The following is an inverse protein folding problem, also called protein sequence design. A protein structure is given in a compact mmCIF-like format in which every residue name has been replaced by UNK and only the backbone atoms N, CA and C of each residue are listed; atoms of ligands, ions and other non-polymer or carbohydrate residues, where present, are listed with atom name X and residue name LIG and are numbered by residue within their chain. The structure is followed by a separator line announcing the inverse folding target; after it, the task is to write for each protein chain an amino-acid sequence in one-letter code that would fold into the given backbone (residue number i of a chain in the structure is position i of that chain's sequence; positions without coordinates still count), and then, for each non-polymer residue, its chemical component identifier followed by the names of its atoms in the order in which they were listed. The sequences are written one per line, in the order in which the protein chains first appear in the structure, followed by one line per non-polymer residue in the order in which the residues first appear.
data_IF_638706132675
#
_entry.id   IF_638706132675
#
_cell.length_a   1.000
_cell.length_b   1.000
_cell.length_c   1.000
_cell.angle_alpha   90.00
_cell.angle_beta   90.00
_cell.angle_gamma   90.00
#
_symmetry.space_group_name_H-M   'P 1'
#
loop_
_entity.id
_entity.type
_entity.pdbx_description
1 polymer ?
#
# COMPACT_ATOMS: atom_id res chain seq x y z
N UNK A 1 40.07 -1.83 -18.31
CA UNK A 1 40.42 -0.94 -17.13
C UNK A 1 39.20 -1.29 -16.91
N UNK A 2 38.13 -1.87 -16.42
CA UNK A 2 36.91 -2.24 -15.88
C UNK A 2 36.45 -0.85 -14.63
N UNK A 3 35.60 -0.09 -15.23
CA UNK A 3 35.35 0.52 -13.65
C UNK A 3 35.25 0.00 -12.32
N UNK A 4 35.83 0.23 -11.52
CA UNK A 4 35.13 -0.49 -9.82
C UNK A 4 33.61 -1.06 -9.92
N UNK A 5 33.56 -2.03 -9.18
CA UNK A 5 32.32 -2.35 -8.76
C UNK A 5 31.92 -1.15 -7.61
N UNK A 6 30.83 -0.51 -8.16
CA UNK A 6 30.14 0.18 -6.45
C UNK A 6 30.30 -0.54 -5.51
N UNK A 7 30.74 -0.09 -4.61
CA UNK A 7 30.43 -0.67 -3.40
C UNK A 7 28.89 -0.92 -3.18
N UNK A 8 28.10 -2.20 -3.36
CA UNK A 8 26.72 -1.81 -2.73
C UNK A 8 26.28 -1.26 -1.04
N UNK A 9 26.09 0.14 -1.39
CA UNK A 9 25.53 0.28 0.18
C UNK A 9 24.63 -0.61 0.66
N UNK A 10 25.41 -0.63 2.10
CA UNK A 10 24.30 -2.06 3.35
C UNK A 10 22.81 -1.25 2.82
N UNK A 11 21.78 -2.21 2.75
CA UNK A 11 20.37 -1.46 2.76
C UNK A 11 20.00 -1.16 4.34
N UNK A 12 20.80 -2.02 5.44
CA UNK A 12 20.80 -1.63 6.72
C UNK A 12 21.52 -0.46 7.44
N UNK A 13 22.22 0.11 6.90
CA UNK A 13 22.85 1.38 7.35
C UNK A 13 21.77 2.26 7.38
N UNK A 14 21.03 2.99 6.73
CA UNK A 14 20.01 3.81 6.43
C UNK A 14 18.84 3.37 7.49
N UNK A 15 18.35 2.47 8.25
CA UNK A 15 17.36 2.42 9.09
C UNK A 15 17.60 2.86 10.45
N UNK A 16 16.50 3.57 10.98
CA UNK A 16 16.37 3.75 12.34
C UNK A 16 16.83 3.17 12.78
N UNK A 17 17.75 3.76 14.65
CA UNK A 17 18.25 3.15 15.58
C UNK A 17 16.72 2.78 16.49
N UNK A 18 16.76 1.39 16.84
CA UNK A 18 15.62 0.31 17.78
C UNK A 18 15.01 0.65 17.21
N UNK A 19 14.01 0.43 15.67
CA UNK A 19 13.06 0.27 14.94
C UNK A 19 12.20 -0.63 15.08
N UNK A 20 12.54 -1.85 15.60
CA UNK A 20 11.46 -2.95 16.67
C UNK A 20 10.50 -2.50 17.91
N UNK A 21 11.34 -1.53 18.78
CA UNK A 21 11.03 -0.89 20.08
C UNK A 21 10.22 0.14 19.73
N UNK A 22 10.52 1.11 18.78
CA UNK A 22 9.58 1.91 18.19
C UNK A 22 8.35 1.38 18.00
N UNK A 23 8.20 0.89 17.06
CA UNK A 23 6.96 -0.11 16.33
C UNK A 23 6.80 -0.81 18.06
N UNK A 24 6.68 -1.49 18.77
CA UNK A 24 6.38 -1.96 20.18
C UNK A 24 6.06 -0.88 20.70
N UNK A 25 6.22 0.23 20.74
CA UNK A 25 5.90 1.53 21.70
C UNK A 25 4.89 1.91 21.21
N UNK A 26 4.83 2.45 19.55
CA UNK A 26 3.59 2.87 18.96
C UNK A 26 2.11 1.58 18.99
N UNK A 27 2.37 0.36 18.63
CA UNK A 27 1.56 -0.47 18.53
C UNK A 27 1.15 -0.16 20.41
N UNK A 28 1.75 -0.24 21.13
CA UNK A 28 1.04 -0.43 22.95
C UNK A 28 0.06 0.92 22.66
N UNK A 29 0.32 2.15 22.28
CA UNK A 29 -0.19 3.75 22.41
C UNK A 29 -1.56 3.54 21.24
N UNK A 30 -1.14 2.36 20.35
CA UNK A 30 -2.88 1.96 19.26
C UNK A 30 -3.86 1.14 20.15
N UNK A 31 -3.48 0.13 21.37
CA UNK A 31 -4.30 -0.48 21.87
C UNK A 31 -5.06 -0.07 23.07
N UNK A 32 -4.20 1.18 23.63
CA UNK A 32 -4.61 1.57 24.84
C UNK A 32 -5.74 3.09 23.95
N UNK A 33 -5.97 3.34 22.52
CA UNK A 33 -6.44 4.47 22.09
C UNK A 33 -8.02 4.45 21.78
N UNK A 34 -8.47 3.04 21.99
CA UNK A 34 -9.65 2.61 21.61
C UNK A 34 -9.90 2.90 19.86
N UNK A 35 -9.19 3.47 18.91
CA UNK A 35 -9.27 3.85 17.66
C UNK A 35 -9.12 2.10 16.70
N UNK A 36 -10.06 2.37 15.61
CA UNK A 36 -10.44 0.73 14.92
C UNK A 36 -9.09 0.96 13.67
N UNK A 37 -8.45 2.14 13.72
CA UNK A 37 -7.32 2.20 12.57
C UNK A 37 -6.53 3.43 12.96
N UNK A 38 -5.38 3.34 12.58
CA UNK A 38 -4.33 4.29 12.83
C UNK A 38 -3.31 4.05 11.85
N UNK A 39 -2.50 5.70 10.85
CA UNK A 39 -1.08 5.54 10.68
C UNK A 39 -0.56 5.83 11.61
N UNK A 40 0.80 4.42 11.43
CA UNK A 40 1.78 4.66 12.33
C UNK A 40 2.91 5.74 11.70
N UNK A 41 3.23 5.39 10.40
CA UNK A 41 4.30 6.68 9.73
C UNK A 41 3.90 6.54 8.43
N UNK A 42 4.89 7.41 7.95
CA UNK A 42 4.70 7.83 6.31
C UNK A 42 6.26 8.06 5.68
N UNK A 43 6.45 7.66 4.48
CA UNK A 43 7.61 7.32 3.88
C UNK A 43 7.25 8.20 2.73
N UNK A 44 8.05 9.51 2.46
CA UNK A 44 7.70 10.24 1.44
C UNK A 44 8.37 9.95 0.00
N UNK A 45 7.99 9.84 -1.38
CA UNK A 45 8.42 9.18 -2.24
C UNK A 45 9.99 9.98 -2.65
N UNK A 46 10.07 11.88 -2.17
CA UNK A 46 11.39 12.16 -2.69
C UNK A 46 12.00 12.20 -1.14
N UNK A 47 13.53 11.47 -0.99
CA UNK A 47 13.99 12.61 0.39
C UNK A 47 14.21 13.77 0.65
N UNK A 48 13.74 14.16 1.33
CA UNK A 48 14.22 15.84 1.29
C UNK A 48 15.18 16.32 0.87
N UNK A 49 15.57 17.37 0.56
CA UNK A 49 16.84 18.00 -0.11
C UNK A 49 17.59 18.08 0.96
N UNK A 50 18.97 17.52 1.12
CA UNK A 50 20.02 17.16 1.82
C UNK A 50 20.72 18.30 2.48
N UNK A 51 20.00 19.75 2.21
CA UNK A 51 20.69 20.70 3.35
C UNK A 51 19.51 20.74 4.53
N UNK A 52 18.37 20.10 4.54
CA UNK A 52 17.36 19.66 6.00
C UNK A 52 17.99 18.42 6.34
N UNK A 53 18.36 17.51 5.35
CA UNK A 53 18.76 16.24 6.27
C UNK A 53 19.83 16.36 7.37
N UNK A 54 21.00 17.14 6.84
CA UNK A 54 21.58 17.12 8.05
C UNK A 54 21.10 17.56 9.64
N UNK A 55 19.86 18.40 9.40
CA UNK A 55 19.26 18.73 10.92
C UNK A 55 17.61 17.85 11.15
N UNK A 56 17.42 16.48 10.36
CA UNK A 56 16.19 16.02 10.59
C UNK A 56 17.16 15.25 11.75
N UNK A 57 16.67 15.18 12.98
CA UNK A 57 16.51 14.60 13.94
C UNK A 57 16.20 13.22 14.01
N UNK A 58 16.83 12.51 14.37
CA UNK A 58 16.98 10.71 14.17
C UNK A 58 15.58 10.45 14.86
N UNK A 59 14.84 11.31 15.92
CA UNK A 59 13.87 10.96 16.47
C UNK A 59 12.71 11.18 15.58
N UNK A 60 12.55 11.53 14.50
CA UNK A 60 11.65 11.61 13.25
C UNK A 60 11.05 10.59 12.65
N UNK A 61 11.52 9.54 13.22
CA UNK A 61 11.21 7.98 11.98
C UNK A 61 10.63 7.50 12.94
N UNK A 62 9.15 7.33 12.41
CA UNK A 62 7.77 6.87 12.63
C UNK A 62 6.89 8.10 12.73
N UNK A 63 6.99 9.00 12.37
CA UNK A 63 6.37 10.50 12.31
C UNK A 63 5.20 9.98 11.33
N UNK A 64 3.90 9.45 11.08
CA UNK A 64 3.24 10.27 10.09
C UNK A 64 2.38 11.33 9.70
N UNK A 65 2.27 11.22 8.45
CA UNK A 65 2.92 12.83 7.96
C UNK A 65 1.40 12.83 6.74
N UNK A 66 0.45 13.35 7.22
CA UNK A 66 -0.87 13.78 6.71
C UNK A 66 -0.75 14.60 5.20
N UNK A 67 -1.29 14.19 4.73
CA UNK A 67 -0.81 14.58 2.92
C UNK A 67 -1.92 16.44 3.59
N UNK A 68 -1.30 17.27 2.70
CA UNK A 68 -1.36 18.72 2.66
C UNK A 68 -2.72 18.59 2.30
N UNK A 69 -3.36 18.26 1.06
CA UNK A 69 -4.61 18.21 0.43
C UNK A 69 -5.40 16.47 1.18
N UNK A 70 -6.63 16.80 0.46
CA UNK A 70 -7.68 15.88 0.26
C UNK A 70 -6.56 14.56 -0.06
N UNK A 71 -6.63 13.73 0.16
CA UNK A 71 -6.45 12.61 -1.00
C UNK A 71 -7.08 12.49 -1.54
N UNK A 72 -6.85 11.69 -2.88
CA UNK A 72 -8.09 11.48 -4.48
C UNK A 72 -8.21 9.97 -4.00
N UNK A 73 -7.56 9.22 -3.87
CA UNK A 73 -7.07 7.86 -3.87
C UNK A 73 -6.23 7.08 -3.13
N UNK A 74 -6.38 6.05 -2.42
CA UNK A 74 -5.60 4.93 -1.75
C UNK A 74 -5.31 3.50 -2.16
N UNK A 75 -4.32 3.39 -2.73
CA UNK A 75 -3.75 2.15 -3.28
C UNK A 75 -3.61 1.42 -1.61
N UNK A 76 -4.36 0.11 -1.14
CA UNK A 76 -4.56 -0.48 -0.12
C UNK A 76 -4.08 -1.61 -0.04
N UNK A 77 -2.82 -2.32 0.62
CA UNK A 77 -1.85 -3.00 0.56
C UNK A 77 -2.19 -4.13 1.95
N UNK A 78 -3.40 -4.59 1.84
CA UNK A 78 -3.89 -5.32 3.10
C UNK A 78 -3.46 -6.91 3.64
N UNK A 79 -2.21 -7.25 4.28
CA UNK A 79 -1.50 -8.38 4.46
C UNK A 79 -0.99 -8.71 5.44
N UNK A 80 -1.06 -9.93 6.00
CA UNK A 80 -0.24 -10.05 7.29
C UNK A 80 1.59 -10.18 7.52
N UNK A 81 2.19 -9.67 6.08
CA UNK A 81 2.79 -9.10 6.14
C UNK A 81 4.12 -10.48 7.07
N UNK A 82 4.31 -11.45 6.89
CA UNK A 82 4.79 -12.48 7.82
C UNK A 82 5.76 -13.64 6.61
N UNK A 83 6.48 -13.39 6.02
CA UNK A 83 7.28 -11.35 6.02
C UNK A 83 6.43 -11.03 4.32
N UNK A 84 6.46 -9.68 4.44
CA UNK A 84 6.76 -9.28 2.85
C UNK A 84 7.48 -10.01 1.73
N UNK A 85 6.75 -10.09 0.10
CA UNK A 85 7.38 -10.70 -0.79
C UNK A 85 7.01 -10.08 -2.14
N UNK A 86 7.91 -10.58 -2.85
CA UNK A 86 8.22 -10.20 -4.11
C UNK A 86 6.99 -10.36 -4.88
N UNK A 87 5.32 -11.13 -4.38
CA UNK A 87 4.28 -11.09 -5.14
C UNK A 87 3.55 -9.46 -4.22
N UNK A 88 3.84 -9.07 -3.02
CA UNK A 88 3.42 -8.09 -2.54
C UNK A 88 3.63 -6.89 -3.10
N UNK A 89 5.38 -7.06 -3.90
CA UNK A 89 5.62 -6.05 -4.68
C UNK A 89 5.22 -5.63 -6.26
N UNK A 90 5.16 -6.83 -6.87
CA UNK A 90 4.59 -6.66 -8.30
C UNK A 90 2.86 -5.99 -8.10
N UNK A 91 2.37 -6.55 -6.82
CA UNK A 91 1.07 -6.12 -6.78
C UNK A 91 1.24 -4.49 -6.56
N UNK A 92 1.91 -4.06 -5.85
CA UNK A 92 2.23 -2.58 -5.15
C UNK A 92 2.69 -1.75 -6.52
N UNK A 93 4.17 -1.93 -7.34
CA UNK A 93 4.49 -1.42 -8.46
C UNK A 93 3.58 -1.93 -9.17
N UNK A 94 3.17 -2.47 -9.87
CA UNK A 94 2.43 -3.01 -11.10
C UNK A 94 0.68 -1.72 -11.19
N UNK A 95 0.33 -1.56 -9.96
CA UNK A 95 -0.58 -0.35 -9.09
C UNK A 95 0.22 1.10 -9.60
N UNK A 96 1.49 1.30 -9.04
CA UNK A 96 2.30 2.78 -9.16
C UNK A 96 2.46 2.94 -10.44
N UNK A 97 2.69 1.87 -11.29
CA UNK A 97 2.53 2.26 -12.46
C UNK A 97 1.49 1.89 -13.55
N UNK A 98 0.31 2.67 -12.93
CA UNK A 98 -0.72 2.64 -13.67
C UNK A 98 -1.12 4.19 -14.06
N UNK A 99 -1.69 5.01 -14.99
CA UNK A 99 -1.60 6.22 -15.21
C UNK A 99 -2.74 6.28 -14.13
N UNK A 100 -3.79 5.79 -13.74
CA UNK A 100 -4.88 6.02 -13.48
C UNK A 100 -4.80 6.12 -11.76
N UNK A 101 -3.53 5.99 -11.81
CA UNK A 101 -3.37 5.63 -10.11
C UNK A 101 -1.90 6.40 -9.49
N UNK A 102 -1.13 6.28 -10.57
CA UNK A 102 0.17 7.22 -10.88
C UNK A 102 -0.45 8.20 -10.29
N UNK A 103 0.80 9.42 -9.65
CA UNK A 103 -0.15 10.55 -9.16
C UNK A 103 0.25 11.74 -10.54
N UNK A 104 0.97 11.18 -11.36
CA UNK A 104 0.77 11.66 -12.78
C UNK A 104 -0.70 12.40 -13.44
N UNK A 105 -1.87 12.84 -13.11
CA UNK A 105 -2.49 13.41 -14.11
C UNK A 105 -2.19 14.33 -15.14
N UNK A 106 -2.32 14.19 -16.02
CA UNK A 106 -2.19 14.96 -16.93
C UNK A 106 -2.78 16.55 -16.94
N UNK A 107 -4.28 16.59 -16.35
CA UNK A 107 -5.29 17.74 -16.15
C UNK A 107 -4.92 18.11 -15.03
N UNK A 108 -3.55 17.90 -14.12
CA UNK A 108 -3.45 18.99 -12.71
C UNK A 108 -2.63 20.09 -12.82
N UNK A 109 -2.95 21.04 -13.19
CA UNK A 109 -2.68 21.87 -13.50
C UNK A 109 -1.34 22.49 -12.29
N UNK A 110 -1.41 21.96 -11.05
CA UNK A 110 -0.80 21.85 -9.94
C UNK A 110 0.24 20.85 -9.62
N UNK A 111 0.27 19.64 -10.22
CA UNK A 111 1.48 19.04 -9.98
C UNK A 111 1.25 18.35 -8.66
N UNK A 112 0.38 17.65 -8.27
CA UNK A 112 -0.29 17.55 -6.38
C UNK A 112 -0.15 15.88 -6.63
N UNK A 113 0.29 15.40 -5.23
CA UNK A 113 0.15 13.93 -4.77
C UNK A 113 -1.36 13.49 -4.16
N UNK A 114 -1.93 12.97 -5.77
CA UNK A 114 -3.47 12.62 -5.59
C UNK A 114 -3.71 11.17 -5.14
N UNK A 115 -2.83 10.18 -5.12
CA UNK A 115 -2.55 9.25 -5.02
C UNK A 115 -1.67 8.80 -3.00
N UNK A 116 -1.95 7.85 -2.47
CA UNK A 116 -0.82 7.21 -1.71
C UNK A 116 -0.85 5.72 -1.07
N UNK A 117 -0.33 5.37 -1.30
CA UNK A 117 0.27 3.49 -1.30
C UNK A 117 -0.08 3.11 0.48
N UNK A 118 -1.07 2.37 0.92
CA UNK A 118 -1.27 2.16 2.47
C UNK A 118 -0.75 0.32 2.47
N UNK A 119 0.44 0.25 2.95
CA UNK A 119 0.55 -0.89 3.56
C UNK A 119 -0.32 -1.28 5.21
N UNK A 120 -1.11 -1.97 5.14
CA UNK A 120 -1.76 -2.29 6.34
C UNK A 120 -1.87 -3.45 6.88
N UNK A 121 -1.70 -3.52 8.34
CA UNK A 121 -1.70 -4.64 8.78
C UNK A 121 -3.07 -4.91 9.92
N UNK A 122 -3.72 -5.99 9.88
CA UNK A 122 -4.77 -6.01 11.10
C UNK A 122 -3.69 -7.04 12.13
N UNK A 123 -4.04 -6.11 13.26
CA UNK A 123 -3.73 -7.13 14.58
C UNK A 123 -4.73 -7.88 15.55
N UNK A 124 -6.08 -7.85 14.81
CA UNK A 124 -6.93 -8.78 15.06
C UNK A 124 -7.41 -9.56 13.98
N UNK A 125 -6.55 -10.09 13.34
CA UNK A 125 -6.96 -10.86 12.01
C UNK A 125 -7.93 -12.06 11.88
N UNK A 126 -8.95 -11.71 11.13
CA UNK A 126 -10.37 -13.34 11.72
C UNK A 126 -9.46 -14.38 11.45
N UNK A 127 -8.34 -14.98 10.87
CA UNK A 127 -8.19 -15.65 10.35
C UNK A 127 -6.97 -16.65 11.20
N UNK A 128 -5.86 -15.48 11.77
CA UNK A 128 -4.35 -16.17 11.81
C UNK A 128 -3.79 -15.49 13.36
N UNK A 129 -3.51 -16.19 13.95
CA UNK A 129 -2.50 -16.05 14.83
C UNK A 129 -1.40 -15.42 14.66
N UNK A 130 -0.58 -14.49 15.58
CA UNK A 130 0.74 -13.86 15.20
C UNK A 130 1.56 -14.66 15.00
N UNK A 131 1.50 -15.88 14.70
CA UNK A 131 2.94 -16.92 14.72
C UNK A 131 3.76 -16.72 13.11
N UNK A 132 4.61 -16.74 13.02
CA UNK A 132 5.58 -16.99 14.29
C UNK A 132 6.64 -15.53 14.32
N UNK A 133 6.35 -14.54 13.41
CA UNK A 133 7.08 -13.15 13.86
C UNK A 133 5.81 -12.01 14.53
N UNK A 134 6.11 -11.72 15.30
CA UNK A 134 5.49 -10.75 16.57
C UNK A 134 5.50 -9.40 15.43
N UNK A 135 3.95 -8.55 15.96
CA UNK A 135 3.85 -7.94 15.17
C UNK A 135 4.89 -6.48 15.01
N UNK A 136 5.53 -6.26 16.16
CA UNK A 136 6.82 -5.12 16.16
C UNK A 136 7.53 -5.51 15.27
N UNK A 137 7.99 -6.92 14.58
CA UNK A 137 8.92 -7.54 13.61
C UNK A 137 8.71 -7.00 12.15
N UNK A 138 7.17 -7.48 12.54
CA UNK A 138 5.75 -7.25 10.72
C UNK A 138 6.23 -5.96 9.92
N UNK A 139 5.86 -5.15 11.40
CA UNK A 139 6.35 -3.55 11.25
C UNK A 139 7.50 -3.04 10.88
N UNK A 140 8.54 -3.35 11.54
CA UNK A 140 9.77 -3.34 11.09
C UNK A 140 9.92 -3.77 9.74
N UNK A 141 9.88 -4.89 9.25
CA UNK A 141 10.08 -5.69 7.92
C UNK A 141 8.90 -4.54 7.07
N UNK A 142 7.52 -4.17 7.20
CA UNK A 142 7.17 -3.00 6.51
C UNK A 142 7.54 -2.20 6.59
N UNK A 143 8.08 -1.28 7.09
CA UNK A 143 9.18 -0.50 7.35
C UNK A 143 10.05 -0.47 5.63
N UNK A 144 11.23 -1.50 6.43
CA UNK A 144 12.19 -2.08 5.18
C UNK A 144 11.45 -2.03 3.76
N UNK A 145 10.48 -2.54 3.93
CA UNK A 145 9.70 -2.95 2.50
C UNK A 145 9.28 -2.00 1.93
N UNK A 146 8.71 -0.69 2.56
CA UNK A 146 7.97 0.21 1.87
C UNK A 146 9.50 0.98 1.49
N UNK A 147 10.41 1.44 1.85
CA UNK A 147 11.54 1.55 1.73
C UNK A 147 12.14 0.82 -0.13
N UNK A 148 12.03 -0.12 0.00
CA UNK A 148 12.31 -1.31 -0.99
C UNK A 148 11.24 -0.53 -2.47
N UNK A 149 10.37 -0.70 -2.28
CA UNK A 149 9.18 -0.31 -2.91
C UNK A 149 9.13 1.32 -3.53
N UNK A 150 9.60 2.36 -3.18
CA UNK A 150 10.27 3.39 -3.17
C UNK A 150 10.67 3.46 -4.34
N UNK A 151 12.36 2.74 -3.34
CA UNK A 151 13.69 2.50 -4.83
C UNK A 151 13.22 2.51 -5.85
N UNK A 152 12.49 0.86 -6.08
CA UNK A 152 12.30 0.29 -7.10
C UNK A 152 11.17 1.18 -7.99
N UNK A 153 10.47 1.76 -7.51
CA UNK A 153 10.01 2.51 -8.43
C UNK A 153 10.29 3.86 -9.38
N UNK A 154 11.47 4.29 -7.83
CA UNK A 154 12.38 5.12 -8.68
C UNK A 154 13.78 4.70 -9.81
N UNK A 155 13.31 3.35 -9.84
CA UNK A 155 14.85 3.06 -10.89
C UNK A 155 13.56 2.56 -11.91
N UNK A 156 12.43 2.03 -11.79
CA UNK A 156 11.71 1.51 -13.24
C UNK A 156 11.37 3.15 -13.60
N UNK A 157 10.64 4.47 -12.59
CA UNK A 157 11.01 5.76 -13.80
C UNK A 157 12.21 6.09 -14.72
N UNK A 158 13.20 5.56 -14.09
CA UNK A 158 14.51 6.00 -14.78
C UNK A 158 14.73 5.26 -16.06
N UNK A 159 14.73 4.08 -15.72
CA UNK A 159 14.59 2.98 -17.02
C UNK A 159 13.86 3.16 -18.10
N UNK A 160 12.36 3.64 -18.01
CA UNK A 160 11.72 4.13 -19.03
C UNK A 160 11.89 5.41 -19.91
N UNK A 161 12.67 6.05 -19.17
CA UNK A 161 12.76 7.88 -19.60
C UNK A 161 14.12 7.20 -20.47
N UNK A 162 15.29 6.46 -19.96
CA UNK A 162 16.44 5.91 -20.84
C UNK A 162 16.28 5.26 -22.18
N UNK A 163 14.84 4.18 -22.24
CA UNK A 163 14.52 3.65 -23.40
C UNK A 163 13.90 4.68 -24.19
N UNK A 164 12.81 5.39 -23.72
CA UNK A 164 12.48 6.38 -24.87
C UNK A 164 13.36 7.27 -25.54
N UNK A 165 14.48 7.55 -24.81
CA UNK A 165 14.95 8.66 -25.72
C UNK A 165 16.27 8.09 -26.56
N UNK A 166 16.21 6.49 -26.05
CA UNK A 166 17.24 6.27 -27.17
C UNK A 166 16.68 5.60 -28.33
N UNK A 167 15.69 5.80 -28.49
CA UNK A 167 14.45 4.97 -29.67
C UNK A 167 13.46 6.32 -29.73
N UNK A 168 13.75 7.58 -29.68
CA UNK A 168 13.73 8.52 -30.13
C UNK A 168 14.30 9.82 -30.96
N UNK A 169 14.95 9.51 -31.70
CA UNK A 169 15.18 10.48 -33.07
C UNK A 169 16.74 9.55 -33.76
N UNK A 170 16.48 9.51 -35.16
CA UNK A 170 17.03 9.36 -36.55
C UNK A 170 17.00 10.68 -37.26
N UNK A 171 16.28 11.76 -36.42
CA UNK A 171 16.31 12.97 -36.82
C UNK A 171 17.33 14.15 -36.89
N UNK A 172 17.88 14.87 -37.68
CA UNK A 172 18.81 15.51 -37.83
C UNK A 172 19.23 15.92 -36.27
N UNK A 173 20.91 16.45 -35.58
CA UNK A 173 21.25 16.89 -34.66
C UNK A 173 21.49 18.80 -35.26
N UNK A 174 21.00 19.19 -34.57
CA UNK A 174 21.53 21.21 -34.27
C UNK A 174 22.16 21.09 -33.17
N UNK A 175 23.53 21.31 -33.00
CA UNK A 175 24.22 21.34 -32.03
C UNK A 175 24.39 22.69 -31.06
N UNK A 176 23.82 23.56 -30.84
CA UNK A 176 23.78 25.12 -30.95
C UNK A 176 23.12 25.08 -29.78
N UNK A 177 22.30 24.61 -28.58
CA UNK A 177 21.22 25.14 -27.72
C UNK A 177 21.81 23.96 -26.68
N UNK A 178 22.09 24.84 -25.47
CA UNK A 178 22.52 24.32 -24.09
C UNK A 178 21.49 23.63 -22.77
N UNK A 179 20.55 22.46 -23.17
CA UNK A 179 20.51 22.07 -21.80
C UNK A 179 19.17 22.49 -20.77
N UNK A 180 17.92 22.53 -22.29
CA UNK A 180 16.71 22.14 -21.85
C UNK A 180 15.85 20.88 -21.24
N UNK A 181 16.12 20.20 -20.05
CA UNK A 181 15.83 18.88 -19.95
C UNK A 181 14.34 18.80 -20.39
N UNK A 182 13.96 17.96 -20.98
CA UNK A 182 12.64 17.59 -22.03
C UNK A 182 11.35 17.53 -20.97
N UNK A 183 10.15 18.76 -20.76
CA UNK A 183 9.40 18.62 -20.44
C UNK A 183 8.45 17.25 -20.15
N UNK A 184 8.16 16.50 -19.51
CA UNK A 184 7.10 15.24 -19.36
C UNK A 184 7.22 14.08 -19.19
N UNK A 185 8.20 13.90 -17.76
CA UNK A 185 7.91 12.36 -17.27
C UNK A 185 7.74 12.42 -15.81
N UNK A 186 6.66 12.78 -15.30
CA UNK A 186 6.57 12.89 -13.94
C UNK A 186 7.07 11.46 -12.62
N UNK A 187 7.71 11.84 -12.20
CA UNK A 187 8.60 10.79 -11.31
C UNK A 187 7.09 10.45 -10.78
N UNK A 188 7.13 8.84 -10.24
CA UNK A 188 6.38 8.49 -9.36
C UNK A 188 6.21 8.89 -8.19
N UNK A 189 4.99 10.30 -7.75
CA UNK A 189 5.49 11.06 -6.17
C UNK A 189 4.19 10.60 -5.79
N UNK A 190 4.72 9.09 -5.46
CA UNK A 190 3.67 8.32 -3.80
C UNK A 190 4.36 8.26 -2.52
N UNK A 191 3.72 8.98 -1.50
CA UNK A 191 4.35 8.49 -0.10
C UNK A 191 3.41 6.87 0.06
N UNK A 192 4.45 6.44 0.67
CA UNK A 192 4.02 5.40 1.33
C UNK A 192 3.62 5.27 2.57
N UNK A 193 2.32 4.80 3.53
CA UNK A 193 2.02 4.64 4.53
C UNK A 193 1.71 3.42 5.14
N UNK A 194 2.25 3.18 6.88
CA UNK A 194 2.44 2.15 7.90
C UNK A 194 1.26 2.46 8.19
N UNK A 195 -0.36 1.50 8.13
CA UNK A 195 -1.09 1.83 9.39
C UNK A 195 -1.19 0.35 9.85
N UNK A 196 -2.09 0.52 11.12
CA UNK A 196 -2.68 -0.92 11.94
C UNK A 196 -4.10 -1.09 11.94
N UNK A 197 -4.66 -1.77 11.77
CA UNK A 197 -6.34 -1.95 12.46
C UNK A 197 -6.68 -3.13 13.43
N UNK A 198 -7.29 -2.72 13.90
CA UNK A 198 -8.19 -4.06 14.78
C UNK A 198 -8.60 -4.82 14.08
N UNK A 199 -9.91 -4.01 13.07
CA UNK A 199 -10.57 -4.50 11.74
C UNK A 199 -10.82 -6.16 11.02
N UNK A 200 -11.57 -6.78 11.24
CA UNK A 200 -11.14 -7.93 10.65
C UNK A 200 -11.71 -8.58 9.23
N UNK A 201 -12.28 -7.40 8.93
CA UNK A 201 -12.97 -7.91 7.81
C UNK A 201 -12.85 -6.68 6.71
N UNK A 202 -12.49 -6.76 5.49
CA UNK A 202 -12.48 -5.46 4.25
C UNK A 202 -13.36 -4.41 4.58
N UNK A 203 -14.60 -4.50 4.58
CA UNK A 203 -15.99 -3.55 4.68
C UNK A 203 -15.58 -2.54 5.64
N UNK A 204 -14.75 -3.58 6.83
CA UNK A 204 -15.37 -3.01 8.10
C UNK A 204 -13.70 -1.91 8.21
N UNK A 205 -12.35 -2.46 7.50
CA UNK A 205 -11.25 -1.53 7.46
C UNK A 205 -11.51 -0.70 6.86
N UNK A 206 -12.22 -0.86 5.52
CA UNK A 206 -12.68 0.43 4.39
C UNK A 206 -13.49 1.22 5.12
N UNK A 207 -14.53 1.06 5.85
CA UNK A 207 -14.97 2.24 6.76
C UNK A 207 -14.17 3.06 7.97
N UNK A 208 -12.91 2.20 8.29
CA UNK A 208 -12.52 2.72 9.02
C UNK A 208 -11.20 3.85 8.37
N UNK A 209 -10.94 3.25 7.60
CA UNK A 209 -9.91 4.29 6.39
C UNK A 209 -10.75 5.79 6.00
N UNK A 210 -12.36 5.29 5.54
CA UNK A 210 -12.75 6.68 5.17
C UNK A 210 -13.05 7.52 6.27
N UNK A 211 -13.59 7.31 7.63
CA UNK A 211 -13.65 8.01 8.56
C UNK A 211 -12.94 8.68 9.29
N UNK A 212 -11.35 8.52 9.06
CA UNK A 212 -9.95 8.81 9.68
C UNK A 212 -9.35 9.97 8.83
N UNK A 213 -9.69 11.09 10.11
CA UNK A 213 -9.28 12.33 9.55
C UNK A 213 -8.00 12.78 8.66
N UNK A 214 -7.15 11.12 9.00
CA UNK A 214 -5.59 11.44 8.06
C UNK A 214 -6.16 11.71 6.79
N UNK A 215 -6.42 11.27 6.25
CA UNK A 215 -6.17 11.85 4.37
C UNK A 215 -7.34 12.97 3.90
N UNK A 216 -7.96 13.45 4.68
CA UNK A 216 -8.64 14.61 4.52
C UNK A 216 -7.55 15.60 4.07
N UNK A 217 -6.25 16.28 4.81
CA UNK A 217 -5.35 17.21 4.45
C UNK A 217 -5.64 18.13 5.43
N UNK A 218 -4.28 18.70 5.40
CA UNK A 218 -4.35 19.69 6.78
C UNK A 218 -4.98 20.83 6.48
N UNK A 219 -4.91 21.26 4.76
CA UNK A 219 -5.31 22.48 4.62
C UNK A 219 -6.63 22.84 5.12
N UNK A 220 -7.53 21.87 5.28
CA UNK A 220 -8.58 22.24 5.31
C UNK A 220 -9.20 22.26 7.11
N UNK A 221 -8.25 22.16 7.88
CA UNK A 221 -8.46 22.64 9.28
C UNK A 221 -8.22 24.02 9.39
N UNK A 222 -7.07 24.55 8.59
CA UNK A 222 -6.54 25.59 8.99
C UNK A 222 -7.62 27.19 8.67
N UNK A 223 -8.85 26.97 8.57
CA UNK A 223 -10.12 28.07 7.91
C UNK A 223 -11.03 28.21 9.25
N UNK A 224 -11.10 26.95 9.97
CA UNK A 224 -12.05 27.20 11.20
C UNK A 224 -11.76 27.88 12.11
N UNK A 225 -10.45 28.32 12.40
CA UNK A 225 -10.30 29.15 13.38
C UNK A 225 -9.98 30.50 13.74
N UNK A 226 -11.06 31.20 13.14
CA UNK A 226 -11.17 32.71 14.02
C UNK A 226 -12.40 33.07 14.19
N UNK A 227 -13.27 33.03 14.99
CA UNK A 227 -14.50 34.29 15.09
C UNK A 227 -14.86 33.88 16.77
N UNK A 228 -13.36 35.03 17.12
CA UNK A 228 -14.50 35.76 18.87
C UNK A 228 -14.71 36.93 18.51
N UNK A 229 -16.23 37.02 18.83
CA UNK A 229 -17.25 37.70 19.12
C UNK A 229 -16.59 39.54 18.97
N UNK A 230 -17.25 40.35 18.29
CA UNK A 230 -18.92 41.33 18.68
C UNK A 230 -19.66 41.85 17.51
N UNK A 231 -20.77 42.15 18.06
CA UNK A 231 -21.96 43.46 17.36
C UNK A 231 -21.25 44.08 16.20
N UNK A 232 -22.33 44.62 14.70
CA UNK A 232 -23.83 44.62 14.92
C UNK A 232 -23.97 45.13 13.30
N UNK A 233 -24.93 44.32 13.42
CA UNK A 233 -25.94 44.59 11.70
C UNK A 233 -25.44 45.74 10.38
N UNK A 234 -25.56 44.69 9.71
CA UNK A 234 -26.40 45.29 8.15
C UNK A 234 -25.99 45.55 6.18
N UNK A 235 -26.68 44.30 5.91
CA UNK A 235 -27.15 44.48 4.79
C UNK A 235 -25.97 44.04 3.65
N UNK A 236 -25.91 42.92 3.24
CA UNK A 236 -26.13 42.90 1.60
C UNK A 236 -25.90 41.21 1.50
N UNK A 237 -27.30 40.78 0.72
CA UNK A 237 -27.13 39.34 0.14
C UNK A 237 -26.75 39.33 -0.97
N UNK A 238 -25.49 38.50 -0.82
CA UNK A 238 -25.03 38.17 -1.80
C UNK A 238 -24.60 36.46 -2.43
N UNK A 239 -25.68 36.02 -2.73
CA UNK A 239 -25.77 34.76 -2.89
C UNK A 239 -24.57 33.97 -3.73
N UNK A 240 -23.55 33.55 -2.71
CA UNK A 240 -22.41 32.52 -3.68
C UNK A 240 -22.72 31.65 -2.73
N UNK A 241 -23.84 30.76 -3.69
CA UNK A 241 -24.08 29.24 -3.74
C UNK A 241 -22.84 28.39 -3.63
N UNK A 242 -21.96 28.38 -3.14
CA UNK A 242 -20.91 27.85 -3.14
C UNK A 242 -21.26 26.23 -2.38
N UNK A 243 -22.05 25.88 -3.19
CA UNK A 243 -22.15 24.19 -2.96
C UNK A 243 -21.05 23.64 -1.77
N UNK A 244 -20.93 23.52 -0.53
CA UNK A 244 -20.39 22.83 0.58
C UNK A 244 -20.32 21.66 0.06
N UNK A 245 -20.00 20.79 -1.09
CA UNK A 245 -19.82 19.55 -1.29
C UNK A 245 -19.12 18.83 0.10
N UNK A 246 -19.16 18.51 1.06
CA UNK A 246 -18.32 17.56 2.22
C UNK A 246 -17.46 17.08 1.56
N UNK A 247 -16.33 16.74 2.14
CA UNK A 247 -15.11 16.61 1.80
C UNK A 247 -15.62 14.74 1.50
N UNK A 248 -15.56 14.74 -0.11
CA UNK A 248 -15.69 12.83 -0.28
C UNK A 248 -14.33 12.31 0.71
N UNK A 249 -14.81 10.78 0.93
CA UNK A 249 -13.85 9.94 1.09
C UNK A 249 -13.22 9.51 0.22
N UNK A 250 -11.36 9.23 0.39
CA UNK A 250 -10.57 8.77 -0.99
C UNK A 250 -11.36 7.59 -1.25
N UNK A 251 -11.42 7.28 -3.48
CA UNK A 251 -11.71 6.30 -3.52
C UNK A 251 -10.49 4.96 -2.85
N UNK A 252 -10.34 3.89 -2.53
CA UNK A 252 -10.19 3.10 -1.86
C UNK A 252 -10.07 1.81 -3.02
N UNK A 253 -8.44 1.59 -3.67
CA UNK A 253 -7.94 0.65 -4.54
C UNK A 253 -7.36 -0.62 -3.99
N UNK A 254 -7.92 -1.61 -3.14
CA UNK A 254 -7.58 -2.95 -2.97
C UNK A 254 -6.73 -4.04 -3.90
N UNK A 255 -5.14 -3.61 -3.34
CA UNK A 255 -4.60 -4.97 -4.06
C UNK A 255 -4.64 -6.25 -3.46
N UNK A 256 -5.17 -7.12 -4.25
CA UNK A 256 -5.51 -8.72 -3.96
C UNK A 256 -5.13 -9.16 -5.03
N UNK A 257 -5.07 -10.77 -4.30
CA UNK A 257 -5.08 -11.74 -4.95
C UNK A 257 -6.41 -12.44 -5.59
N UNK A 258 -6.21 -13.34 -6.36
CA UNK A 258 -7.25 -14.12 -6.77
C UNK A 258 -8.04 -14.82 -5.70
N UNK A 259 -7.23 -15.63 -4.48
CA UNK A 259 -7.99 -15.87 -4.01
C UNK A 259 -8.47 -15.29 -2.75
N UNK A 260 -8.33 -14.07 -2.27
CA UNK A 260 -8.75 -12.71 -1.88
C UNK A 260 -9.85 -12.74 -2.03
N UNK A 261 -10.19 -12.49 -3.58
CA UNK A 261 -11.66 -12.09 -4.24
C UNK A 261 -12.83 -13.16 -4.05
N UNK A 262 -12.26 -14.52 -4.09
CA UNK A 262 -12.95 -15.30 -4.11
C UNK A 262 -13.70 -15.30 -1.76
N UNK A 263 -12.58 -14.87 -1.13
CA UNK A 263 -13.10 -15.26 0.07
C UNK A 263 -14.13 -13.49 0.22
N UNK A 264 -13.98 -12.32 -0.24
CA UNK A 264 -15.11 -11.12 -0.43
C UNK A 264 -15.76 -11.24 -0.84
N UNK A 265 -16.12 -12.10 -1.89
CA UNK A 265 -18.00 -12.67 -2.22
C UNK A 265 -17.94 -13.78 -1.47
N UNK A 266 -17.92 -14.81 -0.49
CA UNK A 266 -17.83 -15.79 -0.27
C UNK A 266 -19.24 -15.18 1.70
N UNK A 267 -20.49 -15.21 1.47
CA UNK A 267 -20.99 -15.12 2.20
C UNK A 267 -20.68 -15.67 3.78
N UNK A 268 -19.94 -16.49 3.93
CA UNK A 268 -19.75 -17.28 5.34
C UNK A 268 -18.94 -15.94 5.98
N UNK A 269 -17.91 -15.15 5.55
CA UNK A 269 -17.07 -13.95 5.96
C UNK A 269 -18.27 -12.64 6.39
N UNK A 270 -19.84 -13.10 6.18
CA UNK A 270 -20.88 -12.07 7.11
C UNK A 270 -21.77 -12.62 8.07
N UNK A 271 -21.43 -13.35 9.04
CA UNK A 271 -22.20 -13.90 9.64
C UNK A 271 -23.45 -12.86 10.36
N UNK A 272 -23.23 -11.85 10.41
CA UNK A 272 -23.72 -10.81 11.38
C UNK A 272 -24.55 -10.02 10.82
N UNK A 273 -24.75 -10.02 9.58
CA UNK A 273 -25.56 -9.53 8.28
C UNK A 273 -27.02 -9.89 8.83
N UNK A 274 -27.41 -9.36 9.83
CA UNK A 274 -28.75 -10.26 10.21
C UNK A 274 -30.28 -9.72 9.46
N UNK A 275 -29.82 -8.70 8.52
CA UNK A 275 -30.87 -8.51 7.81
C UNK A 275 -30.94 -8.37 6.38
N UNK A 276 -29.51 -8.06 5.63
CA UNK A 276 -29.04 -7.44 4.55
C UNK A 276 -28.27 -8.38 3.55
N UNK A 277 -27.74 -9.77 4.15
CA UNK A 277 -26.77 -10.59 3.55
C UNK A 277 -25.55 -9.93 3.54
N UNK A 278 -25.10 -10.44 2.50
CA UNK A 278 -23.10 -9.93 2.30
C UNK A 278 -23.61 -8.76 1.56
N UNK A 279 -24.86 -8.48 0.91
CA UNK A 279 -25.14 -6.82 0.49
C UNK A 279 -24.97 -5.86 1.74
N UNK A 280 -25.50 -5.98 3.10
CA UNK A 280 -25.51 -5.20 4.25
C UNK A 280 -23.77 -4.80 4.60
N UNK A 281 -22.94 -5.51 4.07
CA UNK A 281 -21.18 -5.37 4.38
C UNK A 281 -21.21 -4.81 2.79
N UNK A 282 -21.05 -5.16 2.03
CA UNK A 282 -20.60 -4.85 0.50
C UNK A 282 -21.08 -3.81 -0.34
N UNK A 283 -22.45 -2.95 -0.06
CA UNK A 283 -22.67 -1.93 -0.29
C UNK A 283 -21.91 -0.69 -0.04
N UNK A 284 -21.78 -0.40 1.51
CA UNK A 284 -20.75 0.57 1.77
C UNK A 284 -19.40 0.68 1.08
N UNK A 285 -19.11 -0.83 1.31
CA UNK A 285 -17.65 -1.03 1.19
C UNK A 285 -17.77 -0.62 -0.71
N UNK A 286 -18.47 -1.19 -1.60
CA UNK A 286 -17.75 -0.82 -2.82
C UNK A 286 -19.10 0.75 -3.64
N UNK A 287 -19.23 1.68 -2.34
CA UNK A 287 -19.63 2.74 -2.39
C UNK A 287 -18.21 3.90 -3.00
N UNK A 288 -16.91 3.29 -2.07
CA UNK A 288 -16.15 3.60 -2.78
C UNK A 288 -14.59 3.43 -2.46
N UNK A 289 -14.84 2.00 -3.00
CA UNK A 289 -13.63 0.65 -2.54
C UNK A 289 -13.76 0.15 -4.18
N UNK A 290 -12.97 0.14 -4.88
CA UNK A 290 -12.50 -0.88 -5.98
C UNK A 290 -11.74 -2.22 -5.53
N UNK A 291 -11.53 -3.04 -6.41
CA UNK A 291 -10.52 -4.42 -5.96
C UNK A 291 -9.57 -4.56 -7.80
N UNK A 292 -8.70 -4.14 -7.39
CA UNK A 292 -7.44 -4.94 -8.82
C UNK A 292 -6.70 -5.98 -7.97
N UNK A 293 -7.20 -7.10 -8.91
CA UNK A 293 -6.81 -8.62 -8.53
C UNK A 293 -5.88 -9.05 -9.32
N UNK A 294 -5.01 -9.57 -8.70
CA UNK A 294 -3.53 -10.31 -9.18
C UNK A 294 -4.01 -11.27 -9.82
N UNK A 295 -3.57 -12.15 -10.99
CA UNK A 295 -3.94 -13.45 -11.19
C UNK A 295 -3.11 -13.92 -10.46
N UNK A 296 -3.01 -14.98 -10.02
CA UNK A 296 -2.24 -16.01 -9.59
C UNK A 296 -2.81 -17.34 -10.02
N UNK A 297 -2.14 -18.30 -10.72
CA UNK A 297 -2.73 -19.63 -11.80
C UNK A 297 -2.19 -20.59 -10.63
N UNK A 298 -2.82 -20.97 -9.64
CA UNK A 298 -2.48 -22.52 -8.86
C UNK A 298 -3.33 -23.67 -8.53
N UNK A 299 -2.93 -24.54 -8.36
CA UNK A 299 -3.92 -25.77 -8.46
C UNK A 299 -5.05 -25.79 -7.47
N UNK A 300 -5.07 -24.92 -6.91
CA UNK A 300 -6.14 -24.85 -6.40
C UNK A 300 -7.48 -23.73 -6.89
N UNK A 301 -7.02 -22.75 -7.78
CA UNK A 301 -8.09 -21.55 -8.48
C UNK A 301 -7.76 -21.64 -9.78
N UNK A 302 -7.46 -22.46 -9.94
CA UNK A 302 -7.20 -22.82 -11.66
C UNK A 302 -6.53 -21.43 -12.43
N UNK A 303 -6.12 -21.77 -13.84
CA UNK A 303 -5.51 -21.23 -14.42
C UNK A 303 -5.99 -19.53 -15.01
N UNK A 304 -5.15 -18.39 -15.55
CA UNK A 304 -5.78 -16.96 -15.71
C UNK A 304 -7.16 -17.09 -16.69
N UNK A 305 -7.45 -18.41 -17.38
CA UNK A 305 -8.72 -18.41 -18.04
C UNK A 305 -9.75 -18.59 -17.24
N UNK A 306 -9.48 -19.43 -16.22
CA UNK A 306 -10.83 -20.30 -14.89
C UNK A 306 -10.67 -18.92 -13.95
N UNK A 307 -9.54 -18.06 -13.97
CA UNK A 307 -10.03 -16.20 -12.98
C UNK A 307 -10.92 -15.54 -13.39
N UNK A 308 -10.75 -15.88 -14.75
CA UNK A 308 -11.82 -14.01 -15.67
C UNK A 308 -12.97 -15.22 -15.88
N UNK A 309 -13.02 -16.11 -16.19
CA UNK A 309 -14.35 -16.76 -16.12
C UNK A 309 -15.43 -16.56 -15.10
N UNK A 310 -14.73 -16.77 -13.79
CA UNK A 310 -15.11 -16.56 -12.46
C UNK A 310 -15.79 -15.17 -12.02
N UNK A 311 -15.20 -14.04 -12.54
CA UNK A 311 -15.34 -12.70 -12.83
C UNK A 311 -16.88 -12.97 -13.57
N UNK A 312 -16.55 -13.36 -15.24
CA UNK A 312 -17.63 -13.14 -15.73
C UNK A 312 -19.02 -13.96 -15.06
N UNK A 313 -18.81 -14.97 -14.48
CA UNK A 313 -19.89 -15.51 -13.56
C UNK A 313 -21.04 -14.44 -12.91
N UNK A 314 -19.85 -13.95 -11.99
CA UNK A 314 -19.87 -12.88 -10.89
C UNK A 314 -20.95 -11.75 -11.36
N UNK A 315 -20.85 -11.63 -12.55
CA UNK A 315 -21.54 -10.34 -13.35
C UNK A 315 -22.49 -11.02 -14.24
N UNK A 316 -22.89 -11.98 -14.28
CA UNK A 316 -23.99 -13.07 -14.93
C UNK A 316 -24.63 -13.64 -14.10
N UNK A 317 -24.67 -12.87 -12.82
CA UNK A 317 -26.17 -13.45 -11.85
C UNK A 317 -25.81 -14.47 -10.91
N UNK A 318 -24.33 -14.66 -10.51
CA UNK A 318 -23.55 -15.28 -9.60
C UNK A 318 -23.53 -14.75 -8.17
N UNK A 319 -23.54 -13.27 -8.08
CA UNK A 319 -23.52 -12.18 -7.52
C UNK A 319 -24.67 -11.95 -6.74
N UNK A 320 -25.38 -11.65 -7.57
CA UNK A 320 -27.41 -11.66 -6.71
C UNK A 320 -27.79 -12.72 -6.33
N UNK A 321 -26.93 -14.03 -7.04
CA UNK A 321 -27.96 -15.66 -6.25
C UNK A 321 -27.10 -15.93 -5.15
N UNK A 322 -26.26 -14.94 -4.59
CA UNK A 322 -25.53 -15.01 -3.40
C UNK A 322 -26.13 -14.04 -2.62
N UNK A 323 -27.08 -13.45 -2.97
CA UNK A 323 -27.91 -11.98 -2.14
C UNK A 323 -27.06 -10.50 -2.66
N UNK A 324 -26.22 -10.42 -3.49
CA UNK A 324 -25.14 -9.76 -3.99
C UNK A 324 -25.49 -8.47 -4.74
N UNK A 325 -24.15 -8.03 -4.68
CA UNK A 325 -25.25 -6.95 -6.69
C UNK A 325 -24.25 -6.92 -8.03
N UNK A 326 -24.40 -7.38 -8.95
CA UNK A 326 -24.25 -7.01 -10.48
C UNK A 326 -22.86 -6.30 -10.45
N UNK A 327 -23.38 -4.65 -10.02
CA UNK A 327 -22.56 -3.99 -10.47
C UNK A 327 -21.35 -3.63 -9.74
N UNK A 328 -21.19 -4.90 -8.61
CA UNK A 328 -19.87 -4.62 -7.79
C UNK A 328 -19.19 -5.40 -8.59
N UNK A 329 -19.14 -6.15 -9.78
CA UNK A 329 -18.21 -6.94 -10.60
C UNK A 329 -17.52 -5.77 -11.45
N UNK A 330 -18.32 -4.32 -11.44
CA UNK A 330 -17.37 -3.51 -12.21
C UNK A 330 -16.39 -2.86 -11.44
N UNK A 331 -16.92 -2.77 -10.53
CA UNK A 331 -15.86 -2.42 -9.16
C UNK A 331 -14.06 -3.35 -9.15
N UNK A 332 -14.54 -4.76 -9.44
CA UNK A 332 -13.30 -5.58 -10.13
C UNK A 332 -12.28 -5.73 -10.98
N UNK A 333 -11.47 -5.10 -10.62
CA UNK A 333 -10.24 -5.29 -12.24
C UNK A 333 -9.77 -6.37 -12.22
N UNK A 334 -9.43 -7.12 -13.33
CA UNK A 334 -8.26 -8.07 -12.95
C UNK A 334 -6.76 -7.55 -13.99
N UNK A 335 -5.53 -8.01 -13.17
CA UNK A 335 -4.87 -7.99 -13.83
C UNK A 335 -3.74 -9.00 -13.69
N UNK A 336 -2.54 -9.45 -14.68
CA UNK A 336 -1.96 -10.42 -14.75
C UNK A 336 -0.51 -10.59 -13.72
N UNK A 337 -0.85 -11.21 -12.97
CA UNK A 337 0.58 -11.60 -11.98
C UNK A 337 1.78 -12.22 -12.91
N UNK A 338 2.18 -11.55 -14.27
CA UNK A 338 3.00 -12.20 -14.91
C UNK A 338 3.21 -13.16 -14.86
N UNK A 339 3.40 -14.12 -16.21
CA UNK A 339 3.91 -15.33 -17.05
C UNK A 339 5.65 -15.19 -16.14
N UNK A 340 5.40 -16.06 -15.21
CA UNK A 340 6.96 -16.20 -14.81
C UNK A 340 7.80 -17.49 -16.15
N UNK A 341 8.14 -17.17 -16.91
CA UNK A 341 9.12 -17.97 -17.35
C UNK A 341 9.22 -19.48 -16.72
N UNK A 342 9.08 -20.65 -17.22
CA UNK A 342 9.09 -21.97 -16.44
C UNK A 342 8.67 -21.20 -14.91
N UNK A 343 7.83 -22.64 -14.60
CA UNK A 343 7.98 -23.27 -13.45
C UNK A 343 7.89 -23.23 -12.20
N UNK A 344 8.22 -21.57 -12.06
CA UNK A 344 8.17 -20.71 -10.52
C UNK A 344 7.39 -20.60 -9.97
N UNK A 345 6.70 -21.78 -9.14
CA UNK A 345 5.60 -21.86 -7.96
C UNK A 345 5.47 -20.39 -7.48
N UNK A 346 4.28 -20.17 -7.56
CA UNK A 346 3.79 -18.62 -7.08
C UNK A 346 4.28 -18.07 -5.71
N UNK A 347 5.61 -17.21 -5.49
CA UNK A 347 5.72 -16.45 -4.31
C UNK A 347 4.86 -16.66 -3.28
N UNK A 348 5.12 -16.52 -1.81
CA UNK A 348 3.92 -17.09 -0.77
C UNK A 348 5.07 -16.48 0.56
N UNK A 349 4.66 -16.31 1.61
CA UNK A 349 5.30 -15.86 2.73
C UNK A 349 5.46 -17.41 3.29
N UNK A 350 4.52 -18.40 2.58
CA UNK A 350 5.41 -19.98 3.60
C UNK A 350 6.74 -20.50 3.02
N UNK A 351 6.71 -20.06 1.40
CA UNK A 351 7.55 -20.24 1.03
C UNK A 351 9.52 -19.55 1.60
N UNK A 352 8.87 -18.59 2.00
CA UNK A 352 9.88 -17.63 2.13
C UNK A 352 10.49 -18.38 3.74
N UNK A 353 9.16 -18.10 4.81
CA UNK A 353 10.18 -19.49 5.82
C UNK A 353 10.69 -20.40 5.92
N UNK A 354 10.17 -21.54 4.64
CA UNK A 354 10.61 -22.81 4.47
C UNK A 354 12.13 -22.56 3.52
N UNK A 355 12.55 -21.34 2.88
CA UNK A 355 13.74 -21.17 2.73
C UNK A 355 14.70 -20.60 3.42
N UNK A 356 14.60 -19.94 4.87
CA UNK A 356 14.78 -19.99 5.90
C UNK A 356 15.08 -20.44 6.91
N UNK A 357 14.07 -21.73 6.88
CA UNK A 357 14.53 -23.09 7.60
C UNK A 357 15.69 -23.77 6.99
N UNK A 358 15.06 -23.60 5.74
CA UNK A 358 16.33 -24.52 5.02
C UNK A 358 17.82 -24.33 5.03
N UNK A 359 17.82 -22.77 5.67
CA UNK A 359 19.29 -21.97 5.02
C UNK A 359 19.68 -22.02 3.84
N UNK A 360 18.35 -21.69 2.68
CA UNK A 360 18.49 -21.24 1.46
C UNK A 360 18.33 -19.94 1.22
N UNK A 361 19.23 -18.79 1.60
CA UNK A 361 19.41 -17.95 1.64
C UNK A 361 19.64 -17.35 -0.26
N UNK A 362 19.88 -17.96 -0.93
CA UNK A 362 19.77 -17.64 -2.40
C UNK A 362 18.17 -17.74 -2.76
N UNK A 363 17.78 -18.82 -2.57
CA UNK A 363 16.16 -18.72 -2.62
C UNK A 363 15.19 -17.93 -2.26
N UNK A 364 15.77 -17.48 -0.48
CA UNK A 364 14.96 -16.25 -0.31
C UNK A 364 15.27 -14.86 -1.06
N UNK A 365 16.47 -14.61 -1.83
CA UNK A 365 16.49 -13.57 -2.64
C UNK A 365 15.48 -13.15 -4.27
N UNK A 366 15.18 -14.82 -3.97
CA UNK A 366 14.07 -15.23 -5.39
C UNK A 366 12.51 -14.89 -4.76
N UNK A 367 12.45 -14.85 -3.25
CA UNK A 367 10.98 -14.50 -2.78
C UNK A 367 10.76 -13.06 -2.13
N UNK A 368 12.02 -12.18 -1.26
CA UNK A 368 11.48 -11.02 -1.26
C UNK A 368 12.70 -10.16 -1.34
N UNK A 369 12.36 -9.24 -1.29
CA UNK A 369 13.46 -7.47 -1.28
C UNK A 369 14.06 -7.73 -0.99
N UNK A 370 15.41 -6.63 -1.37
CA UNK A 370 16.66 -7.16 -0.77
C UNK A 370 16.68 -6.65 0.59
N UNK A 371 15.98 -5.66 1.06
CA UNK A 371 15.88 -4.94 2.39
C UNK A 371 15.06 -5.91 3.20
N UNK A 372 14.12 -6.50 2.73
CA UNK A 372 13.66 -7.25 3.95
C UNK A 372 14.30 -8.69 3.71
N UNK A 373 14.95 -8.96 2.92
CA UNK A 373 16.44 -10.73 2.85
C UNK A 373 17.27 -9.96 4.06
N UNK A 374 18.06 -8.57 3.92
CA UNK A 374 18.96 -8.42 4.38
C UNK A 374 18.17 -8.35 5.91
N UNK A 375 16.96 -7.56 6.68
CA UNK A 375 16.75 -7.42 7.50
C UNK A 375 16.28 -9.41 7.94
N UNK A 376 15.71 -9.98 7.48
CA UNK A 376 15.27 -11.61 8.51
C UNK A 376 16.73 -12.15 8.85
N UNK A 377 17.70 -11.62 7.42
CA UNK A 377 18.71 -12.50 8.13
C UNK A 377 19.45 -11.70 8.97
N UNK A 378 19.60 -10.95 9.15
CA UNK A 378 20.36 -9.80 10.50
C UNK A 378 19.32 -9.96 11.71
N UNK A 379 18.22 -9.98 12.22
CA UNK A 379 17.23 -10.53 12.86
C UNK A 379 17.28 -11.98 13.02
N UNK A 380 17.51 -12.82 12.48
CA UNK A 380 17.61 -14.26 12.56
C UNK A 380 16.16 -14.48 13.19
N UNK A 381 15.35 -13.38 12.07
CA UNK A 381 13.96 -14.33 11.53
C UNK A 381 13.70 -15.85 11.11
N UNK A 382 12.43 -16.68 11.71
CA UNK A 382 11.88 -17.56 10.99
C UNK A 382 12.98 -18.81 11.50
N UNK A 383 14.02 -18.85 11.67
CA UNK A 383 15.67 -20.09 12.00
C UNK A 383 14.57 -20.67 13.47
N UNK A 384 15.33 -21.98 13.58
CA UNK A 384 14.95 -23.10 14.48
C UNK A 384 15.51 -22.25 15.90
N UNK A 385 14.17 -22.33 16.13
CA UNK A 385 14.25 -21.87 17.42
C UNK A 385 12.96 -20.95 18.29
N UNK A 386 12.03 -20.89 17.33
CA UNK A 386 11.13 -19.37 18.18
C UNK A 386 9.42 -20.23 17.73
N UNK A 387 9.75 -21.97 18.12
CA UNK A 387 8.73 -22.62 18.59
C UNK A 387 8.85 -23.05 19.94
N UNK A 388 9.83 -22.99 20.46
CA UNK A 388 10.14 -23.74 22.40
C UNK A 388 10.24 -22.69 23.53
N UNK A 389 9.65 -21.81 23.74
CA UNK A 389 10.01 -20.96 24.20
C UNK A 389 9.13 -19.81 24.89
N UNK A 390 8.24 -20.41 26.11
CA UNK A 390 7.61 -19.67 26.73
C UNK A 390 6.40 -20.79 27.67
N UNK A 391 6.82 -22.12 27.62
CA UNK A 391 5.79 -22.76 28.64
C UNK A 391 6.69 -23.73 29.50
N UNK A 392 7.56 -23.26 30.13
CA UNK A 392 8.50 -23.78 31.37
C UNK A 392 9.00 -23.10 31.92
N UNK A 393 9.12 -22.25 32.45
CA UNK A 393 9.55 -21.58 33.67
C UNK A 393 8.40 -21.32 35.11
N UNK A 394 8.48 -22.63 35.64
CA UNK A 394 8.29 -22.50 37.32
C UNK A 394 6.87 -21.84 38.05
#
# INVERSE_FOLDING_TARGET
MSPPATESEDPMARLPPNLVARFTQALKTYQLSNSTFRVLCSLPATPAPTHAAASLDTRSVLTPLPPHHPTKSILVLDSSFNPPTLAHQRMALSALADPRYGGAGEDSEDGRQQSRLLLLLAINNADKAPKPAAFPQRLAMMYVFAQDLLAAAAAATTTQNQEEYCNGNEGERDESTPGRSPPGCAAVDIAVDIAVTTEPYFHAKSNAISTCDFYRGTTLATSSTTTTTSHTSSRQEAHQQQSQQSPQAPEQIYLTGFDTLIRIFDPKYYPSAADGGIASALDPFFAHARLRVTTRPDPSWGDVPAQRAYLARLRDGELTRMGGRAEWADRVEMVDGGEGEEEETAVSSTKVRDAVLRADWEALGRLVSPGVRAWVRGQGLYGEGEGEGEDGAR
#
